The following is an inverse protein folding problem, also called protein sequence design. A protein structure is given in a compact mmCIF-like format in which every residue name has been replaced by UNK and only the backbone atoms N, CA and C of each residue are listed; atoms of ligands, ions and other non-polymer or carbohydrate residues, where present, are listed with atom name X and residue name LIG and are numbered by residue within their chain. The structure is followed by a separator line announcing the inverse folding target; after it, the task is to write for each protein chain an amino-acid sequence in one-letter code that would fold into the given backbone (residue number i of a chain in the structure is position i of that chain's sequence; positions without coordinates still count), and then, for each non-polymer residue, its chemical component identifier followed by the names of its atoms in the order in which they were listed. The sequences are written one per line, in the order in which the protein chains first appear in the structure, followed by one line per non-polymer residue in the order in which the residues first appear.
data_IF_697988982517
#
_entry.id   IF_697988982517
#
_cell.length_a   1.000
_cell.length_b   1.000
_cell.length_c   1.000
_cell.angle_alpha   90.00
_cell.angle_beta   90.00
_cell.angle_gamma   90.00
#
_symmetry.space_group_name_H-M   'P 1'
#
loop_
_entity.id
_entity.type
_entity.pdbx_description
1 polymer ?
#
# COMPACT_ATOMS: atom_id res chain seq x y z
N UNK A 1 -11.09 -8.37 26.38
CA UNK A 1 -10.93 -7.06 25.51
C UNK A 1 -10.12 -7.25 24.28
N UNK A 2 -10.73 -6.72 23.14
CA UNK A 2 -10.42 -6.42 21.83
C UNK A 2 -8.74 -5.87 21.78
N UNK A 3 -7.74 -6.99 21.35
CA UNK A 3 -6.35 -6.47 20.97
C UNK A 3 -6.66 -5.50 19.97
N UNK A 4 -5.48 -4.13 20.52
CA UNK A 4 -5.21 -2.98 19.40
C UNK A 4 -4.33 -3.36 18.04
N UNK A 5 -4.62 -3.86 17.16
CA UNK A 5 -3.61 -4.04 15.84
C UNK A 5 -3.55 -2.55 15.34
N UNK A 6 -2.25 -2.22 14.94
CA UNK A 6 -1.64 -1.05 14.33
C UNK A 6 -1.35 -1.64 12.64
N UNK A 7 -1.68 -0.66 11.92
CA UNK A 7 -0.97 -1.54 10.67
C UNK A 7 -0.37 0.29 10.11
N UNK A 8 1.01 0.41 9.24
CA UNK A 8 1.52 1.50 8.61
C UNK A 8 1.60 0.91 7.40
N UNK A 9 1.92 2.26 6.60
CA UNK A 9 2.00 1.92 4.81
C UNK A 9 2.83 3.07 4.51
N UNK A 10 4.23 2.84 4.07
CA UNK A 10 5.29 3.75 3.30
C UNK A 10 6.15 3.32 2.09
N UNK A 11 5.76 4.52 1.70
CA UNK A 11 6.97 4.59 0.52
C UNK A 11 7.80 4.94 0.99
N UNK A 12 9.10 4.61 1.16
CA UNK A 12 10.18 5.39 1.24
C UNK A 12 11.48 5.59 0.36
N UNK A 13 11.05 5.41 -1.15
CA UNK A 13 11.68 5.73 -2.42
C UNK A 13 13.27 5.29 -2.28
N UNK A 14 13.19 4.08 -1.78
CA UNK A 14 14.29 3.27 -2.03
C UNK A 14 14.89 3.60 -0.75
N UNK A 15 15.78 2.34 -0.52
CA UNK A 15 16.65 2.05 0.73
C UNK A 15 18.15 1.52 0.63
N UNK A 16 18.56 1.98 -0.21
CA UNK A 16 19.90 2.00 -0.70
C UNK A 16 20.90 2.65 0.09
N UNK A 17 20.73 3.88 0.32
CA UNK A 17 21.31 4.79 1.32
C UNK A 17 21.36 3.91 2.90
N UNK A 18 22.59 4.13 3.61
CA UNK A 18 22.81 3.57 5.03
C UNK A 18 22.10 4.54 5.93
N UNK A 19 22.30 5.52 5.53
CA UNK A 19 22.04 6.99 6.58
C UNK A 19 20.43 7.28 6.34
N UNK A 20 19.63 6.95 5.45
CA UNK A 20 18.49 6.58 5.02
C UNK A 20 17.35 5.84 5.65
N UNK A 21 17.95 4.61 5.31
CA UNK A 21 17.51 3.29 6.21
C UNK A 21 17.40 3.27 7.95
N UNK A 22 18.97 4.53 8.30
CA UNK A 22 18.43 4.50 10.16
C UNK A 22 17.57 5.79 10.46
N UNK A 23 17.92 6.52 9.47
CA UNK A 23 16.69 7.49 9.60
C UNK A 23 14.95 7.32 9.79
N UNK A 24 14.99 6.27 8.60
CA UNK A 24 13.86 6.05 8.36
C UNK A 24 13.43 4.29 9.34
N UNK A 25 14.11 3.67 10.11
CA UNK A 25 13.94 2.81 11.03
C UNK A 25 14.03 3.56 12.58
N UNK A 26 14.55 4.29 12.69
CA UNK A 26 14.08 5.39 13.97
C UNK A 26 12.96 6.52 13.74
N UNK A 27 12.69 6.66 12.70
CA UNK A 27 11.03 7.17 12.42
C UNK A 27 10.11 6.24 12.69
N UNK A 28 10.05 4.90 12.01
CA UNK A 28 9.49 4.01 13.09
C UNK A 28 8.99 3.95 14.15
N UNK A 29 10.59 3.48 14.77
CA UNK A 29 10.56 3.37 16.11
C UNK A 29 9.87 4.41 17.24
N UNK A 30 9.97 5.70 16.46
CA UNK A 30 9.83 6.69 17.27
C UNK A 30 8.21 7.18 16.92
N UNK A 31 7.55 6.35 16.04
CA UNK A 31 5.95 6.97 16.16
C UNK A 31 5.30 6.61 16.99
N UNK A 32 5.96 5.43 17.71
CA UNK A 32 4.82 4.51 18.63
C UNK A 32 5.36 4.05 19.94
N UNK A 33 6.72 3.47 20.73
CA UNK A 33 7.13 2.65 21.61
C UNK A 33 7.26 1.53 20.79
N UNK A 34 7.59 1.26 19.48
CA UNK A 34 7.16 0.05 19.10
C UNK A 34 8.70 -0.47 19.72
N UNK A 35 8.64 -1.58 20.71
CA UNK A 35 9.79 -2.39 21.04
C UNK A 35 9.74 -3.24 19.40
N UNK A 36 10.52 -3.12 18.43
CA UNK A 36 10.62 -4.01 17.34
C UNK A 36 11.35 -5.26 17.82
N UNK A 37 10.99 -5.99 18.95
CA UNK A 37 11.24 -7.21 19.07
C UNK A 37 10.60 -8.21 18.23
N UNK A 38 11.62 -8.78 17.16
CA UNK A 38 11.20 -9.75 16.50
C UNK A 38 10.52 -9.20 14.56
N UNK A 39 11.34 -8.28 14.31
CA UNK A 39 10.66 -7.63 12.68
C UNK A 39 11.64 -8.44 11.97
N UNK A 40 10.63 -9.08 11.19
CA UNK A 40 10.98 -9.75 10.21
C UNK A 40 10.54 -9.40 8.65
N UNK A 41 11.80 -8.95 7.95
CA UNK A 41 12.06 -8.39 6.71
C UNK A 41 12.00 -8.78 5.78
N UNK A 42 11.29 -8.92 4.22
CA UNK A 42 11.53 -9.67 3.16
C UNK A 42 11.06 -8.76 2.18
N UNK A 43 12.10 -9.00 1.03
CA UNK A 43 11.68 -8.38 0.01
C UNK A 43 10.92 -9.54 -1.24
N UNK A 44 9.92 -8.84 -2.40
CA UNK A 44 9.79 -9.31 -3.24
C UNK A 44 10.61 -9.20 -4.07
N UNK A 45 11.86 -8.58 -4.57
CA UNK A 45 12.51 -8.34 -5.41
C UNK A 45 13.81 -8.93 -5.31
N UNK A 46 14.44 -10.16 -6.20
CA UNK A 46 15.15 -10.84 -5.86
C UNK A 46 16.99 -10.67 -6.03
N UNK A 47 17.31 -9.25 -7.39
CA UNK A 47 18.27 -8.61 -7.48
C UNK A 47 18.47 -7.53 -7.23
N UNK A 48 19.15 -6.98 -6.16
CA UNK A 48 19.48 -5.99 -5.29
C UNK A 48 19.80 -4.83 -5.75
N UNK A 49 19.14 -3.60 -6.28
CA UNK A 49 18.98 -2.47 -7.12
C UNK A 49 18.00 -1.83 -7.85
N UNK A 50 16.85 -1.99 -7.27
CA UNK A 50 15.45 -1.54 -8.30
C UNK A 50 14.30 -2.29 -7.78
N UNK A 51 14.02 -1.01 -7.12
CA UNK A 51 12.32 -0.81 -6.61
C UNK A 51 11.75 -2.26 -6.00
N UNK A 52 11.24 -2.01 -3.74
CA UNK A 52 10.36 -3.61 -3.56
C UNK A 52 9.91 -3.02 -2.41
N UNK A 53 9.03 -3.38 -2.11
CA UNK A 53 8.14 -3.60 -1.13
C UNK A 53 8.71 -4.58 0.02
N UNK A 54 9.34 -3.53 1.20
CA UNK A 54 9.52 -4.39 2.47
C UNK A 54 7.48 -5.10 2.99
N UNK A 55 7.91 -6.77 3.21
CA UNK A 55 6.56 -7.12 3.62
C UNK A 55 6.18 -8.54 3.08
N UNK A 56 6.82 -9.52 3.27
CA UNK A 56 6.84 -11.11 2.74
C UNK A 56 6.17 -11.70 1.61
N UNK A 57 6.51 -12.58 1.02
CA UNK A 57 6.07 -13.52 -0.45
C UNK A 57 6.04 -12.83 -1.65
N UNK A 58 7.28 -13.59 -2.44
CA UNK A 58 7.67 -13.15 -3.79
C UNK A 58 6.87 -13.58 -5.03
N UNK A 59 6.85 -12.76 -5.87
CA UNK A 59 6.27 -12.21 -6.88
C UNK A 59 7.06 -11.79 -8.24
N UNK A 60 7.51 -11.82 -9.30
CA UNK A 60 8.49 -11.89 -9.99
C UNK A 60 9.14 -10.32 -10.56
N UNK A 61 7.96 -9.38 -10.28
CA UNK A 61 8.27 -7.91 -10.17
C UNK A 61 8.41 -6.64 -9.30
N UNK A 62 8.60 -7.55 -8.01
CA UNK A 62 8.85 -6.33 -7.14
C UNK A 62 7.74 -5.54 -6.63
N UNK A 63 6.30 -5.31 -7.00
CA UNK A 63 5.18 -4.63 -6.94
C UNK A 63 4.73 -4.69 -6.20
N UNK A 64 4.33 -6.18 -5.23
CA UNK A 64 3.07 -6.28 -3.96
C UNK A 64 4.26 -7.50 -3.53
N UNK A 65 3.45 -7.67 -2.24
CA UNK A 65 3.42 -8.97 -1.28
C UNK A 65 2.18 -9.48 -0.64
N UNK A 66 1.98 -10.27 -0.43
CA UNK A 66 0.43 -11.00 0.31
C UNK A 66 0.90 -12.34 1.41
N UNK A 67 0.43 -11.57 2.56
CA UNK A 67 0.55 -12.32 3.82
C UNK A 67 -0.75 -13.11 4.14
N UNK A 68 -0.52 -13.99 4.52
CA UNK A 68 -1.79 -14.84 4.66
C UNK A 68 -1.54 -15.35 6.37
N UNK A 69 -2.57 -14.91 7.14
CA UNK A 69 -2.14 -16.14 8.87
C UNK A 69 -3.35 -15.83 9.25
N UNK A 70 -3.02 -16.00 10.77
CA UNK A 70 -4.90 -15.97 11.74
C UNK A 70 -4.22 -14.98 12.91
N UNK A 71 -4.74 -13.79 12.95
CA UNK A 71 -4.62 -12.97 13.97
C UNK A 71 -6.29 -13.25 15.06
N UNK A 72 -5.76 -13.86 16.11
CA UNK A 72 -7.25 -13.98 16.92
C UNK A 72 -7.70 -15.22 16.54
N UNK A 73 -7.12 -16.14 16.12
CA UNK A 73 -8.14 -17.66 15.20
C UNK A 73 -8.77 -16.66 13.84
N UNK A 74 -9.06 -15.44 13.95
CA UNK A 74 -9.51 -15.32 12.81
C UNK A 74 -8.53 -15.24 11.38
N UNK A 75 -9.23 -15.61 9.96
CA UNK A 75 -8.02 -15.11 9.19
C UNK A 75 -7.73 -14.00 8.72
N UNK A 76 -6.65 -13.48 8.43
CA UNK A 76 -6.63 -12.22 7.74
C UNK A 76 -5.34 -12.09 6.64
N UNK A 77 -5.25 -11.36 5.68
CA UNK A 77 -4.89 -11.01 4.60
C UNK A 77 -4.12 -9.90 4.48
N UNK A 78 -2.83 -9.63 4.74
CA UNK A 78 -2.21 -8.24 4.07
C UNK A 78 -1.42 -7.98 3.12
N UNK A 79 -2.03 -6.78 2.40
CA UNK A 79 -1.40 -6.94 0.81
C UNK A 79 -0.78 -5.82 0.74
N UNK A 80 0.27 -6.05 0.70
CA UNK A 80 1.37 -4.46 0.75
C UNK A 80 1.75 -4.28 -1.20
N UNK A 81 1.57 -3.61 -1.58
CA UNK A 81 1.05 -2.84 -3.59
C UNK A 81 2.11 -1.46 -3.45
N UNK A 82 2.71 -1.80 -4.85
CA UNK A 82 3.54 -0.75 -5.01
C UNK A 82 3.24 -0.73 -6.75
N UNK A 83 2.08 0.20 -7.19
CA UNK A 83 1.88 0.36 -8.47
C UNK A 83 2.78 1.31 -8.93
N UNK A 84 3.56 0.86 -10.10
CA UNK A 84 4.30 2.02 -11.00
C UNK A 84 3.52 2.80 -11.48
N UNK A 85 4.61 4.29 -11.75
CA UNK A 85 3.67 5.42 -12.21
C UNK A 85 3.51 4.67 -13.71
N UNK A 86 1.82 5.78 -14.04
CA UNK A 86 1.78 4.98 -15.25
C UNK A 86 0.95 3.90 -15.60
N UNK A 87 0.85 2.34 -14.51
CA UNK A 87 0.06 1.54 -15.06
C UNK A 87 -1.31 1.74 -15.38
N UNK A 88 -1.07 0.77 -16.34
CA UNK A 88 -2.43 -0.07 -17.27
C UNK A 88 -3.81 -0.35 -16.49
N UNK A 89 -4.87 -0.15 -17.24
CA UNK A 89 -5.63 -0.65 -16.52
C UNK A 89 -5.56 -2.31 -16.36
N UNK A 90 -5.03 -3.14 -17.24
CA UNK A 90 -5.07 -4.54 -16.92
C UNK A 90 -4.26 -5.07 -15.57
N UNK A 91 -3.21 -4.16 -15.32
CA UNK A 91 -2.39 -4.06 -14.60
C UNK A 91 -3.20 -3.76 -13.21
N UNK A 92 -4.12 -3.22 -12.84
CA UNK A 92 -5.13 -3.02 -11.47
C UNK A 92 -5.82 -3.90 -11.96
N UNK A 93 -6.54 -4.67 -12.67
CA UNK A 93 -7.39 -5.63 -12.51
C UNK A 93 -7.16 -6.73 -12.39
N UNK A 94 -5.68 -7.34 -12.82
CA UNK A 94 -4.71 -8.22 -12.58
C UNK A 94 -4.82 -8.38 -11.03
N UNK A 95 -4.82 -6.69 -10.02
CA UNK A 95 -4.24 -6.70 -8.97
C UNK A 95 -5.67 -7.48 -8.25
N UNK A 96 -6.49 -7.02 -8.39
CA UNK A 96 -7.94 -7.34 -7.93
C UNK A 96 -8.55 -8.83 -8.55
N UNK A 97 -8.09 -9.43 -9.61
CA UNK A 97 -8.41 -11.08 -9.59
C UNK A 97 -7.03 -11.59 -8.84
N UNK A 98 -5.62 -11.70 -8.21
CA UNK A 98 -4.86 -12.05 -7.17
C UNK A 98 -6.19 -12.01 -5.88
N UNK A 99 -6.63 -10.62 -5.88
CA UNK A 99 -7.48 -10.03 -4.30
C UNK A 99 -8.68 -11.65 -4.36
N UNK A 100 -9.17 -11.95 -4.98
CA UNK A 100 -10.14 -12.83 -5.39
C UNK A 100 -9.99 -14.16 -5.40
N UNK A 101 -8.97 -14.45 -6.14
CA UNK A 101 -8.51 -16.11 -6.07
C UNK A 101 -7.87 -16.03 -4.65
N UNK A 102 -6.82 -15.06 -4.12
CA UNK A 102 -5.98 -15.92 -2.75
C UNK A 102 -6.42 -14.98 -1.79
N UNK A 103 -6.72 -14.12 -1.46
CA UNK A 103 -7.23 -13.35 -0.04
C UNK A 103 -7.95 -14.74 0.82
N UNK A 104 -8.21 -14.16 2.02
CA UNK A 104 -8.54 -15.08 3.05
C UNK A 104 -8.88 -14.38 4.43
N UNK A 105 -10.69 -14.40 4.67
CA UNK A 105 -10.58 -13.61 6.35
C UNK A 105 -10.64 -12.06 5.71
N UNK A 106 -10.15 -11.29 6.31
CA UNK A 106 -10.28 -9.81 6.35
C UNK A 106 -8.74 -9.50 5.94
N UNK A 107 -9.48 -9.03 4.51
CA UNK A 107 -8.23 -8.11 3.85
C UNK A 107 -7.61 -6.38 4.17
N UNK A 108 -6.39 -6.50 4.56
CA UNK A 108 -6.07 -5.07 4.59
C UNK A 108 -4.73 -5.04 3.51
N UNK A 109 -5.26 -4.23 2.50
CA UNK A 109 -4.24 -3.53 1.33
C UNK A 109 -4.15 -2.02 2.06
N UNK A 110 -2.94 -2.25 1.76
CA UNK A 110 -1.62 -0.72 2.28
C UNK A 110 -1.09 -0.74 0.69
N UNK A 111 0.29 0.77 0.87
CA UNK A 111 0.72 0.64 0.04
C UNK A 111 1.30 1.75 -0.49
N UNK A 112 1.20 2.04 -2.30
CA UNK A 112 0.88 3.43 -3.09
C UNK A 112 0.76 2.65 -4.45
N UNK A 113 -0.35 3.25 -4.62
CA UNK A 113 -1.68 2.95 -5.80
C UNK A 113 -1.15 3.79 -6.81
N UNK A 114 -0.24 4.73 -6.85
CA UNK A 114 0.10 5.82 -7.88
C UNK A 114 -1.09 6.61 -8.89
N UNK A 115 -2.71 6.24 -8.24
CA UNK A 115 -3.67 6.82 -8.75
C UNK A 115 -4.49 7.43 -7.69
N UNK A 116 -5.23 8.54 -8.01
CA UNK A 116 -5.90 9.97 -7.22
C UNK A 116 -7.27 8.90 -7.60
N UNK A 117 -7.76 9.15 -6.43
CA UNK A 117 -9.69 8.26 -6.38
C UNK A 117 -10.33 9.65 -6.74
N UNK A 118 -10.25 10.56 -5.60
CA UNK A 118 -10.53 11.81 -5.95
C UNK A 118 -10.33 13.07 -6.23
N UNK A 119 -9.99 13.83 -7.43
CA UNK A 119 -9.51 14.72 -7.65
C UNK A 119 -9.73 16.28 -6.93
N UNK A 120 -10.63 16.51 -6.09
CA UNK A 120 -10.43 17.57 -5.13
C UNK A 120 -10.59 17.23 -4.20
N UNK A 121 -10.38 16.12 -3.89
CA UNK A 121 -9.96 16.16 -2.32
C UNK A 121 -8.45 15.19 -2.03
N UNK A 122 -7.93 14.34 -3.37
CA UNK A 122 -6.56 13.49 -2.74
C UNK A 122 -5.88 14.20 -4.07
N UNK A 123 -5.98 15.29 -4.49
CA UNK A 123 -4.87 16.21 -5.85
C UNK A 123 -5.04 17.85 -4.67
N UNK A 124 -3.89 18.26 -5.50
CA UNK A 124 -3.62 19.83 -5.41
C UNK A 124 -3.36 20.20 -6.89
N UNK A 125 -3.43 19.27 -8.18
CA UNK A 125 -3.20 19.54 -9.18
C UNK A 125 -4.49 19.66 -10.07
N UNK A 126 -4.56 20.27 -11.35
CA UNK A 126 -4.98 20.33 -12.08
C UNK A 126 -4.92 19.86 -13.45
N UNK A 127 -4.47 18.58 -13.53
CA UNK A 127 -3.62 18.26 -14.65
C UNK A 127 -4.74 17.10 -15.27
N UNK A 128 -4.95 16.94 -16.20
CA UNK A 128 -6.10 15.58 -16.75
C UNK A 128 -5.95 14.29 -16.02
N UNK A 129 -6.76 13.83 -15.38
CA UNK A 129 -7.30 12.60 -14.42
C UNK A 129 -7.60 11.77 -15.82
N UNK A 130 -6.93 10.51 -15.01
CA UNK A 130 -7.02 9.32 -16.02
C UNK A 130 -8.47 8.97 -15.14
N UNK A 131 -9.66 9.46 -15.98
CA UNK A 131 -10.79 9.35 -15.75
C UNK A 131 -11.77 7.68 -15.58
N UNK A 132 -11.04 7.05 -16.53
CA UNK A 132 -11.48 5.63 -16.83
C UNK A 132 -10.53 5.26 -16.07
N UNK A 133 -9.43 5.18 -15.98
CA UNK A 133 -8.78 4.17 -14.78
C UNK A 133 -9.05 4.06 -13.45
N UNK A 134 -9.72 5.14 -12.92
CA UNK A 134 -9.85 5.72 -11.91
C UNK A 134 -11.67 5.33 -11.37
N UNK A 135 -12.50 5.12 -12.88
CA UNK A 135 -14.12 4.64 -12.71
C UNK A 135 -13.71 2.59 -12.85
N UNK A 136 -12.57 2.36 -13.10
CA UNK A 136 -12.60 0.75 -13.12
C UNK A 136 -12.01 0.30 -11.83
N UNK A 137 -11.30 0.96 -11.66
CA UNK A 137 -10.82 1.05 -10.34
C UNK A 137 -11.64 0.80 -8.82
N UNK A 138 -12.55 1.89 -8.94
CA UNK A 138 -13.95 2.52 -8.15
C UNK A 138 -14.58 0.67 -8.19
N UNK A 139 -15.01 0.63 -9.49
CA UNK A 139 -15.91 -0.36 -9.49
C UNK A 139 -15.45 -1.75 -9.41
N UNK A 140 -14.22 -2.00 -9.61
CA UNK A 140 -13.29 -3.40 -8.77
C UNK A 140 -13.32 -3.09 -7.12
N UNK A 141 -13.12 -2.01 -6.76
CA UNK A 141 -13.06 -1.43 -4.95
C UNK A 141 -14.44 -2.28 -4.77
N UNK A 142 -15.46 -1.76 -5.32
CA UNK A 142 -16.59 -2.06 -4.69
C UNK A 142 -17.64 -3.35 -5.05
N UNK A 143 -17.25 -4.14 -6.40
CA UNK A 143 -17.42 -5.59 -6.55
C UNK A 143 -16.78 -6.43 -5.37
N UNK A 144 -15.33 -5.86 -5.23
CA UNK A 144 -14.47 -7.15 -4.42
C UNK A 144 -15.18 -6.64 -2.70
N UNK A 145 -15.73 -5.89 -2.37
CA UNK A 145 -16.72 -5.35 -0.99
C UNK A 145 -15.44 -4.96 -0.14
N UNK A 146 -13.97 -4.39 -0.96
CA UNK A 146 -13.19 -3.06 -0.30
C UNK A 146 -14.05 -1.77 -0.43
N UNK A 147 -12.98 -1.10 0.69
CA UNK A 147 -13.60 0.04 1.26
C UNK A 147 -12.34 0.97 1.81
N UNK A 148 -12.17 2.00 1.32
CA UNK A 148 -11.20 3.11 1.26
C UNK A 148 -11.30 3.68 2.69
N UNK A 149 -10.61 3.16 3.82
CA UNK A 149 -10.88 3.58 5.28
C UNK A 149 -10.38 4.64 5.57
N UNK A 150 -9.43 5.38 5.12
CA UNK A 150 -9.20 6.93 5.12
C UNK A 150 -10.35 7.42 4.54
N UNK A 151 -10.98 7.59 3.28
CA UNK A 151 -12.20 8.40 2.89
C UNK A 151 -13.39 7.86 3.30
N UNK A 152 -13.29 6.99 3.89
CA UNK A 152 -14.44 6.54 4.98
C UNK A 152 -14.79 7.31 6.15
N UNK A 153 -13.71 7.43 6.71
CA UNK A 153 -13.49 8.34 8.01
C UNK A 153 -13.71 9.53 7.54
N UNK A 154 -12.79 10.39 6.60
CA UNK A 154 -12.57 11.63 6.27
C UNK A 154 -13.20 12.01 5.20
N UNK A 155 -14.42 12.03 5.06
CA UNK A 155 -15.22 11.93 3.75
C UNK A 155 -14.72 13.80 3.33
N UNK A 156 -14.87 14.61 3.51
CA UNK A 156 -14.23 16.42 3.07
C UNK A 156 -12.99 16.69 3.30
N UNK A 157 -12.14 16.18 4.03
CA UNK A 157 -10.77 16.35 4.36
C UNK A 157 -9.87 16.14 3.01
N UNK A 158 -9.32 17.45 2.87
CA UNK A 158 -8.47 17.39 1.22
C UNK A 158 -7.04 17.00 2.05
N UNK A 159 -6.41 16.29 1.40
CA UNK A 159 -5.11 15.53 1.56
C UNK A 159 -4.37 14.61 0.79
N UNK A 160 -3.18 14.80 0.74
CA UNK A 160 -2.19 14.97 -0.64
C UNK A 160 -1.18 14.40 -0.05
N UNK A 161 -0.78 12.67 -0.37
CA UNK A 161 0.37 12.05 0.16
C UNK A 161 1.49 12.14 0.07
N UNK A 162 1.82 13.00 -1.19
CA UNK A 162 2.63 12.90 -2.22
C UNK A 162 2.62 14.13 -2.65
N UNK A 163 4.17 14.72 -2.91
CA UNK A 163 4.42 16.12 -3.19
C UNK A 163 5.73 16.05 -3.93
N UNK A 164 6.12 16.62 -5.29
CA UNK A 164 7.19 16.76 -5.83
C UNK A 164 8.07 18.10 -4.67
N UNK A 165 9.42 17.41 -4.41
CA UNK A 165 10.06 18.71 -3.55
C UNK A 165 10.41 20.02 -4.98
N UNK A 166 10.26 21.13 -4.27
CA UNK A 166 10.39 22.21 -5.58
C UNK A 166 11.69 21.99 -5.99
N UNK A 167 11.99 22.14 -7.05
CA UNK A 167 13.35 22.29 -8.12
C UNK A 167 13.87 23.35 -7.87
#
# INVERSE_FOLDING_TARGET
MASLFKIMSLNVNGLKDPTKRHKVMKKIQNERNYRLMNVLYYSSFPKQGRRGVPTLLLHTWGCYNMIRGKLENNYMTILNVYTPPESTKPFYKHRFDLINMDARGVLIRGGDLNLIRNQRLDSTSFKRNRITLKKIFNYSLEESGLVDVWRNIHKYIKNTHWCHSPT
#
